data_IF_377136818410
#
_entry.id   IF_377136818410
#
_cell.length_a   1.000
_cell.length_b   1.000
_cell.length_c   1.000
_cell.angle_alpha   90.00
_cell.angle_beta   90.00
_cell.angle_gamma   90.00
#
_symmetry.space_group_name_H-M   'P 1'
#
loop_
_entity.id
_entity.type
_entity.pdbx_description
1 polymer ?
#
# COMPACT_ATOMS: atom_id res chain seq x y z
N UNK A 1 3.37 7.81 3.22
CA UNK A 1 1.96 8.52 3.71
C UNK A 1 0.82 7.63 3.49
N UNK A 2 0.06 7.22 4.12
CA UNK A 2 -1.11 6.45 3.73
C UNK A 2 -2.27 7.34 3.70
N UNK A 3 -2.87 7.30 2.23
CA UNK A 3 -4.18 7.86 2.12
C UNK A 3 -5.47 7.24 1.97
N UNK A 4 -5.66 6.10 2.83
CA UNK A 4 -6.61 5.18 3.27
C UNK A 4 -7.92 5.24 1.44
N UNK A 5 -7.65 5.41 0.75
CA UNK A 5 -8.06 5.31 -0.55
C UNK A 5 -7.76 3.89 -1.24
N UNK A 6 -7.68 2.78 -0.63
CA UNK A 6 -7.86 1.38 -1.28
C UNK A 6 -9.29 1.16 -0.83
N UNK A 7 -9.52 0.20 -1.93
CA UNK A 7 -10.89 -0.99 -2.17
C UNK A 7 -10.61 -1.60 -0.80
N UNK A 8 -12.17 -2.57 -0.06
CA UNK A 8 -11.93 -3.02 0.54
C UNK A 8 -10.88 -4.50 0.57
N UNK A 9 -10.88 -4.83 -0.58
CA UNK A 9 -9.64 -6.22 -1.10
C UNK A 9 -8.10 -5.37 -0.89
N UNK A 10 -8.04 -3.79 -0.61
CA UNK A 10 -7.02 -3.57 -0.66
C UNK A 10 -6.11 -3.20 -2.01
N UNK A 11 -6.81 -3.21 -3.46
CA UNK A 11 -6.73 -2.62 -4.67
C UNK A 11 -6.20 -1.33 -4.17
N UNK A 12 -6.19 -0.77 -5.86
CA UNK A 12 -6.44 1.29 -5.36
C UNK A 12 -7.45 1.37 -6.02
N UNK A 13 -8.20 2.72 -5.21
CA UNK A 13 -9.00 3.21 -5.82
C UNK A 13 -8.92 4.45 -6.90
N UNK A 14 -9.87 5.00 -7.94
CA UNK A 14 -9.90 5.77 -8.10
C UNK A 14 -8.96 6.85 -7.97
N UNK A 15 -9.71 7.08 -6.90
CA UNK A 15 -8.91 8.67 -5.59
C UNK A 15 -7.73 8.59 -5.76
N UNK A 16 -7.03 6.89 -5.15
CA UNK A 16 -5.90 6.68 -4.63
C UNK A 16 -5.03 7.20 -6.00
N UNK A 17 -5.16 6.70 -6.98
CA UNK A 17 -4.78 6.82 -8.58
C UNK A 17 -4.58 8.76 -8.95
N UNK A 18 -5.73 9.15 -8.07
CA UNK A 18 -5.76 10.46 -8.92
C UNK A 18 -4.98 11.82 -7.69
N UNK A 19 -4.76 10.64 -7.19
CA UNK A 19 -3.96 11.80 -5.85
C UNK A 19 -2.59 11.42 -5.91
N UNK A 20 -2.14 10.34 -6.57
CA UNK A 20 -0.68 10.23 -6.87
C UNK A 20 -0.16 11.03 -8.01
N UNK A 21 -1.35 10.66 -9.13
CA UNK A 21 -1.00 11.27 -10.26
C UNK A 21 -0.93 12.86 -10.21
N UNK A 22 -1.68 13.15 -9.07
CA UNK A 22 -1.48 14.93 -9.01
C UNK A 22 -0.16 14.97 -8.27
N UNK A 23 0.62 14.13 -7.69
CA UNK A 23 1.79 14.70 -7.34
C UNK A 23 2.75 14.67 -8.22
N UNK A 24 2.85 13.42 -9.30
CA UNK A 24 3.33 13.43 -10.52
C UNK A 24 2.99 14.80 -11.36
N UNK A 25 1.88 15.15 -11.30
CA UNK A 25 1.53 16.67 -12.41
C UNK A 25 2.51 18.15 -11.36
N UNK A 26 2.50 17.60 -10.40
CA UNK A 26 3.17 18.90 -9.36
C UNK A 26 4.68 18.72 -9.78
N UNK A 27 5.22 18.16 -10.39
CA UNK A 27 6.88 17.83 -10.88
C UNK A 27 7.24 17.16 -10.06
N UNK A 28 7.03 15.92 -9.29
CA UNK A 28 7.82 14.69 -8.58
C UNK A 28 8.31 14.02 -9.43
N UNK A 29 9.63 13.77 -9.21
CA UNK A 29 10.34 13.39 -10.11
C UNK A 29 10.12 11.17 -9.94
N UNK A 30 10.12 11.33 -8.95
CA UNK A 30 9.68 9.88 -8.28
C UNK A 30 8.25 9.88 -7.00
N UNK A 31 7.28 9.51 -7.09
CA UNK A 31 6.43 9.29 -7.10
C UNK A 31 6.44 7.49 -5.99
N UNK A 32 6.49 7.53 -4.69
CA UNK A 32 6.20 5.79 -4.11
C UNK A 32 5.04 6.05 -3.48
N UNK A 33 4.05 5.18 -4.29
CA UNK A 33 3.00 4.73 -3.91
C UNK A 33 2.89 4.22 -1.74
N UNK A 34 2.50 4.57 -0.95
CA UNK A 34 1.89 3.96 0.56
C UNK A 34 2.59 2.69 -0.02
N UNK A 35 2.37 2.50 1.79
CA UNK A 35 2.60 1.11 2.56
C UNK A 35 1.54 0.17 1.72
N UNK A 36 2.15 -0.52 1.19
CA UNK A 36 1.52 -1.74 0.40
C UNK A 36 1.89 -3.34 0.87
N UNK A 37 0.96 -3.72 1.77
CA UNK A 37 1.15 -5.44 2.10
C UNK A 37 1.13 -6.26 1.28
N UNK A 38 2.03 -7.03 1.54
CA UNK A 38 2.60 -7.94 0.30
C UNK A 38 1.93 -9.43 1.23
N UNK A 39 1.63 -9.45 2.37
CA UNK A 39 0.80 -10.12 3.20
C UNK A 39 -0.81 -10.15 3.34
N UNK A 40 -1.55 -10.32 3.45
CA UNK A 40 -3.12 -10.18 3.15
C UNK A 40 -3.41 -10.53 4.81
N UNK A 41 -2.89 -11.12 6.04
CA UNK A 41 -2.78 -10.79 7.28
C UNK A 41 -2.33 -9.92 8.30
N UNK A 42 -0.73 -9.39 7.77
CA UNK A 42 -0.44 -8.26 8.04
C UNK A 42 -1.08 -6.88 7.49
N UNK A 43 -1.89 -6.30 8.20
CA UNK A 43 -2.45 -4.81 8.21
C UNK A 43 -2.20 -3.85 9.30
N UNK A 44 -1.54 -2.73 9.13
CA UNK A 44 -2.17 -2.02 10.44
C UNK A 44 -3.30 -0.66 10.30
N UNK A 45 -4.23 -0.90 9.04
CA UNK A 45 -5.80 -0.44 9.35
C UNK A 45 -6.37 -0.67 8.38
N UNK A 46 -7.92 -0.25 8.25
CA UNK A 46 -8.72 -1.45 7.77
C UNK A 46 -8.89 -1.30 5.85
N UNK A 47 -8.38 0.42 5.33
CA UNK A 47 -7.90 0.76 4.02
C UNK A 47 -6.94 0.36 3.69
N UNK A 48 -6.03 -0.71 4.19
CA UNK A 48 -4.27 -1.21 3.41
C UNK A 48 -4.10 -1.32 2.52
N UNK A 49 -3.30 -1.08 1.51
CA UNK A 49 -2.85 -1.25 0.41
C UNK A 49 -2.42 -2.36 0.42
N UNK A 50 -3.23 -3.08 -0.81
CA UNK A 50 -2.25 -5.02 -0.86
C UNK A 50 -1.83 -5.00 -2.15
N UNK A 51 -0.36 -5.90 -2.32
CA UNK A 51 -0.06 -6.54 -3.31
C UNK A 51 0.27 -7.79 -3.23
N UNK A 52 -0.43 -8.55 -2.97
CA UNK A 52 0.18 -10.17 -2.42
C UNK A 52 -0.31 -10.97 -3.64
N UNK A 53 -1.12 -11.05 -4.75
CA UNK A 53 -1.63 -11.67 -5.61
C UNK A 53 -1.42 -11.38 -7.36
N UNK A 54 -1.78 -11.84 -8.38
CA UNK A 54 -1.45 -10.98 -9.78
C UNK A 54 -2.99 -10.76 -9.80
N UNK A 55 -3.97 -10.08 -9.03
CA UNK A 55 -5.03 -9.95 -9.50
C UNK A 55 -5.18 -8.06 -9.09
N UNK A 56 -4.16 -8.00 -8.54
CA UNK A 56 -4.10 -6.52 -7.79
C UNK A 56 -2.91 -5.71 -9.45
N UNK A 57 -2.14 -6.31 -10.54
CA UNK A 57 -1.98 -6.27 -11.27
C UNK A 57 -2.66 -4.79 -12.49
N UNK A 58 -3.99 -5.73 -12.28
CA UNK A 58 -4.64 -4.10 -13.63
C UNK A 58 -5.01 -3.15 -13.25
N UNK A 59 -5.18 -3.25 -12.13
CA UNK A 59 -5.17 -1.51 -10.59
C UNK A 59 -4.22 -1.03 -10.79
N UNK A 60 -3.32 -2.07 -10.28
CA UNK A 60 -1.99 -1.31 -10.09
C UNK A 60 -1.09 -0.55 -11.50
N UNK A 61 -1.29 -1.30 -12.49
CA UNK A 61 -0.44 -0.70 -13.87
C UNK A 61 -1.54 0.81 -14.13
N UNK A 62 -3.20 0.65 -13.56
CA UNK A 62 -3.65 1.93 -13.63
C UNK A 62 -2.96 3.16 -13.21
N UNK A 63 -2.52 2.84 -12.19
CA UNK A 63 -1.72 3.71 -11.30
C UNK A 63 -0.52 3.95 -11.59
N UNK A 64 -0.11 3.51 -12.06
CA UNK A 64 1.15 3.47 -12.60
C UNK A 64 1.49 4.30 -14.10
N UNK A 65 0.70 3.80 -14.76
CA UNK A 65 0.11 4.77 -16.15
C UNK A 65 -0.31 6.26 -16.01
N UNK A 66 -1.22 6.58 -14.74
CA UNK A 66 -1.63 7.96 -14.63
C UNK A 66 -0.08 8.80 -14.14
N UNK A 67 0.56 7.84 -12.85
CA UNK A 67 1.96 8.31 -12.76
C UNK A 67 2.76 9.32 -13.61
N UNK A 68 3.53 7.89 -14.50
CA UNK A 68 3.74 8.11 -15.90
C UNK A 68 3.75 8.91 -16.72
N UNK A 69 2.31 9.15 -17.16
CA UNK A 69 1.75 10.36 -17.78
C UNK A 69 2.10 11.84 -17.59
N UNK A 70 2.54 12.20 -16.65
CA UNK A 70 3.26 12.97 -16.04
C UNK A 70 5.00 13.24 -16.05
N UNK A 71 5.70 12.28 -16.51
CA UNK A 71 7.14 12.06 -16.56
C UNK A 71 7.60 11.40 -15.45
N UNK A 72 6.89 11.23 -14.13
CA UNK A 72 7.45 10.85 -12.96
C UNK A 72 7.83 9.10 -13.44
N UNK A 73 8.76 8.43 -12.34
CA UNK A 73 8.63 7.47 -12.13
C UNK A 73 7.86 7.36 -11.15
N UNK A 74 7.06 5.58 -10.83
CA UNK A 74 6.95 4.92 -9.68
C UNK A 74 7.64 4.30 -9.21
N UNK A 75 7.45 4.21 -7.93
CA UNK A 75 7.88 3.10 -6.90
C UNK A 75 6.96 2.68 -5.74
N UNK A 76 6.65 1.23 -5.62
CA UNK A 76 6.25 1.00 -4.52
C UNK A 76 7.01 0.59 -3.09
N UNK A 77 6.07 0.71 -1.96
CA UNK A 77 6.62 0.66 -0.09
C UNK A 77 5.94 -0.52 -0.01
N UNK A 78 6.69 -1.93 -0.02
CA UNK A 78 6.28 -3.06 0.31
C UNK A 78 6.74 -3.56 1.42
N UNK A 79 5.47 -3.36 2.60
CA UNK A 79 5.61 -3.28 3.71
C UNK A 79 5.20 -4.61 4.40
N UNK A 80 5.61 -5.20 5.56
CA UNK A 80 5.27 -6.11 6.33
C UNK A 80 5.24 -5.51 7.85
N UNK A 81 3.77 -5.71 8.64
CA UNK A 81 3.75 -4.60 9.74
C UNK A 81 4.31 -6.34 10.71
N UNK A 82 4.93 -7.00 11.04
CA UNK A 82 4.72 -7.47 11.87
C UNK A 82 4.35 -7.64 13.29
N UNK A 83 4.53 -7.84 14.52
CA UNK A 83 4.32 -7.54 15.57
C UNK A 83 3.36 -6.31 15.99
N UNK A 84 3.68 -4.91 14.75
CA UNK A 84 2.50 -3.55 14.63
C UNK A 84 1.27 -4.14 13.56
N UNK A 85 1.23 -5.38 13.22
CA UNK A 85 -0.27 -5.69 12.79
C UNK A 85 -1.00 -5.49 13.53
N UNK A 86 -1.94 -5.44 12.46
CA UNK A 86 -3.63 -6.02 13.27
C UNK A 86 -3.95 -7.29 12.66
N UNK A 87 -3.88 -8.23 13.45
CA UNK A 87 -4.53 -9.17 12.34
C UNK A 87 -6.25 -9.12 12.48
N UNK A 88 -6.68 -8.91 11.86
CA UNK A 88 -8.53 -9.42 11.83
C UNK A 88 -8.50 -10.79 11.74
N UNK A 89 -7.82 -11.75 12.02
CA UNK A 89 -8.12 -13.29 11.71
C UNK A 89 -7.40 -14.18 12.43
N UNK A 90 -6.60 -13.65 13.66
CA UNK A 90 -6.47 -15.15 14.90
C UNK A 90 -5.54 -15.54 14.43
N UNK A 91 -4.23 -15.07 13.58
CA UNK A 91 -3.12 -15.49 13.58
C UNK A 91 -2.12 -14.76 14.32
N UNK A 92 -0.67 -15.78 14.77
CA UNK A 92 -0.06 -14.90 15.31
C UNK A 92 0.64 -14.11 14.04
N UNK A 93 1.05 -13.02 14.73
CA UNK A 93 2.02 -12.14 13.85
C UNK A 93 3.74 -12.39 13.70
N UNK A 94 3.86 -12.70 12.84
CA UNK A 94 5.63 -12.97 12.83
C UNK A 94 6.35 -12.01 13.22
N UNK A 95 7.36 -11.79 14.13
CA UNK A 95 7.99 -10.98 14.65
C UNK A 95 9.33 -11.64 14.98
N UNK A 96 10.50 -10.95 14.81
CA UNK A 96 11.87 -11.33 15.26
C UNK A 96 12.37 -11.96 16.73
N UNK A 97 11.11 -11.81 17.64
CA UNK A 97 11.39 -11.89 18.61
C UNK A 97 9.40 -12.19 19.63
N UNK A 98 9.36 -13.15 20.41
CA UNK A 98 7.89 -13.50 21.33
C UNK A 98 7.93 -12.45 22.33
N UNK A 99 7.78 -10.84 21.46
CA UNK A 99 7.22 -9.71 22.27
C UNK A 99 5.94 -9.42 21.49
N UNK A 100 5.65 -8.76 22.35
CA UNK A 100 4.02 -7.61 22.01
C UNK A 100 5.07 -6.10 21.85
N UNK A 101 4.47 -5.58 20.78
CA UNK A 101 4.28 -4.59 20.37
C UNK A 101 4.36 -3.26 21.55
N UNK A 102 4.63 -2.33 21.40
CA UNK A 102 4.68 -1.51 22.82
C UNK A 102 4.09 -0.31 22.43
N UNK A 103 3.33 -0.12 21.12
CA UNK A 103 3.20 0.84 20.08
C UNK A 103 4.28 2.03 20.49
N UNK A 104 4.00 2.99 19.35
CA UNK A 104 5.08 4.27 19.63
C UNK A 104 4.28 5.30 19.67
#
# INVERSE_FOLDING_TARGET
MNTDYSNTDGSPMELMMDYYARRAKGGAGLVVVESTTIDPTSRNHGAQSQFSDTSYIPLSSKLVDKIHRYGAKAAIELTHFGADGTVSSGGEEPAPSDVTSRGA
#
